data_IF_943024530928
#
_entry.id   IF_943024530928
#
_cell.length_a   1.000
_cell.length_b   1.000
_cell.length_c   1.000
_cell.angle_alpha   90.00
_cell.angle_beta   90.00
_cell.angle_gamma   90.00
#
_symmetry.space_group_name_H-M   'P 1'
#
loop_
_entity.id
_entity.type
_entity.pdbx_description
1 polymer ?
#
# COMPACT_ATOMS: atom_id res chain seq x y z
N UNK A 1 18.16 -26.75 -1.81
CA UNK A 1 18.28 -25.35 -2.70
C UNK A 1 16.92 -24.72 -2.38
N UNK A 2 16.39 -23.91 -1.86
CA UNK A 2 15.50 -22.96 -1.60
C UNK A 2 15.19 -22.29 -3.12
N UNK A 3 13.65 -21.66 -3.41
CA UNK A 3 13.26 -21.30 -4.56
C UNK A 3 14.11 -19.97 -4.45
N UNK A 4 14.40 -19.37 -3.13
CA UNK A 4 15.04 -17.99 -3.09
C UNK A 4 16.39 -17.72 -3.93
N UNK A 5 17.54 -19.16 -2.97
CA UNK A 5 18.79 -19.40 -3.23
C UNK A 5 19.13 -19.56 -4.77
N UNK A 6 18.07 -20.13 -5.49
CA UNK A 6 17.83 -20.90 -6.94
C UNK A 6 18.12 -19.45 -7.90
N UNK A 7 16.98 -18.19 -7.30
CA UNK A 7 16.94 -17.09 -7.93
C UNK A 7 18.50 -16.39 -7.16
N UNK A 8 18.83 -15.72 -6.59
CA UNK A 8 20.19 -15.75 -6.52
C UNK A 8 21.29 -16.13 -6.98
N UNK A 9 21.34 -17.32 -7.29
CA UNK A 9 22.66 -18.02 -8.51
C UNK A 9 21.79 -17.78 -9.81
N UNK A 10 20.71 -17.33 -10.24
CA UNK A 10 20.20 -17.08 -11.25
C UNK A 10 21.14 -15.19 -11.88
N UNK A 11 20.81 -14.72 -11.07
CA UNK A 11 20.53 -13.27 -10.82
C UNK A 11 22.02 -13.00 -10.65
N UNK A 12 23.42 -13.88 -10.24
CA UNK A 12 24.30 -13.50 -9.95
C UNK A 12 24.65 -13.80 -11.42
N UNK A 13 24.59 -15.12 -12.08
CA UNK A 13 25.22 -15.22 -13.67
C UNK A 13 24.56 -13.77 -14.08
N UNK A 14 24.20 -12.77 -14.17
CA UNK A 14 23.81 -11.69 -14.44
C UNK A 14 24.59 -10.87 -14.05
N UNK A 15 24.86 -10.85 -13.40
CA UNK A 15 25.60 -9.88 -12.21
C UNK A 15 25.32 -8.75 -11.42
N UNK A 16 24.19 -9.56 -11.25
CA UNK A 16 23.36 -8.81 -10.12
C UNK A 16 23.20 -9.44 -8.39
N UNK A 17 23.36 -8.53 -7.64
CA UNK A 17 23.35 -9.08 -6.13
C UNK A 17 22.29 -8.92 -5.63
N UNK A 18 21.36 -9.77 -5.76
CA UNK A 18 20.18 -9.70 -5.14
C UNK A 18 19.80 -9.52 -3.52
N UNK A 19 21.01 -9.32 -2.54
CA UNK A 19 21.00 -9.21 -1.35
C UNK A 19 21.37 -7.72 -1.16
N UNK A 20 21.95 -7.11 -1.92
CA UNK A 20 22.43 -5.95 -2.25
C UNK A 20 20.99 -4.96 -2.58
N UNK A 21 20.40 -5.55 -3.25
CA UNK A 21 19.47 -4.99 -4.26
C UNK A 21 18.12 -4.84 -3.30
N UNK A 22 17.92 -6.14 -2.41
CA UNK A 22 16.85 -6.24 -1.29
C UNK A 22 17.39 -5.08 -0.05
N UNK A 23 17.90 -5.02 -0.07
CA UNK A 23 18.78 -3.54 1.10
C UNK A 23 18.17 -2.37 0.32
N UNK A 24 18.75 -1.87 -0.62
CA UNK A 24 18.43 -0.67 -1.43
C UNK A 24 16.93 -0.93 -1.42
N UNK A 25 15.82 -1.72 -2.02
CA UNK A 25 14.68 -1.70 -1.48
C UNK A 25 14.11 -1.43 -0.16
N UNK A 26 14.51 -1.91 0.60
CA UNK A 26 14.16 -1.63 2.06
C UNK A 26 14.23 0.07 2.71
N UNK A 27 15.03 0.59 1.58
CA UNK A 27 15.24 2.04 2.20
C UNK A 27 14.11 2.96 1.02
N UNK A 28 13.55 2.41 0.13
CA UNK A 28 12.47 3.08 -0.36
C UNK A 28 11.10 3.20 0.49
N UNK A 29 10.89 4.27 0.26
CA UNK A 29 9.35 4.72 1.33
C UNK A 29 8.71 4.70 0.15
N UNK A 30 7.60 4.20 0.34
CA UNK A 30 6.22 4.39 -0.35
C UNK A 30 4.89 5.10 0.29
N UNK A 31 4.67 6.31 0.06
CA UNK A 31 3.60 7.16 0.18
C UNK A 31 2.02 6.41 0.08
N UNK A 32 1.08 5.86 1.54
CA UNK A 32 -0.25 5.30 1.02
C UNK A 32 -1.10 6.34 1.20
N UNK A 33 -2.03 6.32 0.10
CA UNK A 33 -2.89 7.48 0.06
C UNK A 33 -3.84 6.99 1.50
N UNK A 34 -4.48 8.21 2.28
CA UNK A 34 -5.21 8.24 3.74
C UNK A 34 -6.38 7.69 3.06
N UNK A 35 -7.31 7.94 1.40
CA UNK A 35 -8.49 8.36 1.33
C UNK A 35 -8.98 7.10 0.80
N UNK A 36 -7.98 5.83 0.77
CA UNK A 36 -8.25 4.72 0.43
C UNK A 36 -9.04 4.06 1.69
N UNK A 37 -9.25 4.37 2.80
CA UNK A 37 -9.30 3.78 4.00
C UNK A 37 -11.16 3.82 4.57
N UNK A 38 -11.76 5.16 3.88
CA UNK A 38 -12.21 5.80 3.98
C UNK A 38 -13.40 5.84 2.43
N UNK A 39 -13.33 5.77 1.62
CA UNK A 39 -14.24 5.95 0.44
C UNK A 39 -14.11 7.37 0.24
N UNK A 40 -12.59 8.12 0.20
CA UNK A 40 -12.84 9.90 0.41
C UNK A 40 -13.75 10.58 1.09
N UNK A 41 -14.26 10.10 1.62
CA UNK A 41 -15.42 10.91 2.95
C UNK A 41 -15.27 12.28 3.61
N UNK A 42 -13.79 11.86 3.55
CA UNK A 42 -12.65 12.45 5.06
C UNK A 42 -14.03 12.60 5.79
N UNK A 43 -13.38 13.64 6.93
CA UNK A 43 -14.05 13.77 8.45
C UNK A 43 -14.52 15.31 8.47
N UNK A 44 -14.76 16.10 7.71
CA UNK A 44 -15.21 17.69 7.61
C UNK A 44 -16.81 17.75 7.56
N UNK A 45 -16.98 16.95 6.41
CA UNK A 45 -18.72 16.96 5.94
C UNK A 45 -19.07 15.15 5.77
N UNK A 46 -20.28 15.01 5.93
CA UNK A 46 -21.11 13.82 5.64
C UNK A 46 -21.46 13.84 4.03
N UNK A 47 -21.29 14.61 3.23
CA UNK A 47 -21.69 14.92 2.17
C UNK A 47 -21.00 13.63 0.98
N UNK A 48 -22.27 13.76 -0.34
CA UNK A 48 -21.45 12.59 -1.41
C UNK A 48 -20.30 13.40 -2.29
N UNK A 49 -19.58 12.23 -2.61
CA UNK A 49 -18.07 12.56 -3.24
C UNK A 49 -19.00 13.16 -4.68
N UNK A 50 -17.61 14.12 -4.97
CA UNK A 50 -17.89 15.28 -6.35
C UNK A 50 -16.97 15.34 -6.85
N UNK A 51 -16.32 16.50 -7.54
CA UNK A 51 -15.63 16.69 -8.61
C UNK A 51 -14.37 15.46 -9.80
N UNK A 52 -16.06 14.77 -9.89
CA UNK A 52 -15.89 13.69 -11.09
C UNK A 52 -14.93 12.79 -10.48
N UNK A 53 -14.81 12.43 -9.47
CA UNK A 53 -14.31 11.27 -8.85
C UNK A 53 -15.42 10.29 -8.22
N UNK A 54 -14.93 8.94 -7.96
CA UNK A 54 -15.91 8.33 -7.32
C UNK A 54 -15.20 7.02 -6.94
N UNK A 55 -15.93 6.48 -5.48
CA UNK A 55 -15.66 5.38 -4.81
C UNK A 55 -17.02 4.84 -5.38
N UNK A 56 -16.88 3.21 -5.96
CA UNK A 56 -17.74 2.09 -6.35
C UNK A 56 -17.50 1.30 -5.49
N UNK A 57 -18.81 0.62 -5.00
CA UNK A 57 -19.49 -0.93 -4.08
C UNK A 57 -19.53 -0.49 -3.20
N UNK A 58 -19.88 -1.62 -1.94
CA UNK A 58 -20.68 -0.96 -0.81
C UNK A 58 -20.20 -2.24 0.09
N UNK A 59 -18.83 -2.15 -0.36
CA UNK A 59 -18.21 -3.62 1.23
C UNK A 59 -18.37 -2.48 2.22
N UNK A 60 -18.95 -3.26 3.98
CA UNK A 60 -18.87 -2.66 4.71
C UNK A 60 -17.28 -2.73 5.29
N UNK A 61 -17.51 -1.75 6.42
CA UNK A 61 -16.19 -1.39 7.45
C UNK A 61 -15.36 -0.29 6.63
N UNK A 62 -15.69 0.64 6.16
CA UNK A 62 -14.96 1.75 5.75
C UNK A 62 -14.85 2.47 7.34
N UNK A 63 -13.82 3.38 7.55
CA UNK A 63 -13.08 4.38 8.64
C UNK A 63 -14.17 5.45 8.46
N UNK A 64 -14.81 6.04 9.44
CA UNK A 64 -15.59 6.93 10.16
C UNK A 64 -15.06 8.10 10.76
N UNK A 65 -13.91 7.97 11.47
CA UNK A 65 -12.98 8.52 12.06
C UNK A 65 -11.95 8.71 12.26
N UNK A 66 -10.86 9.29 12.73
CA UNK A 66 -9.50 9.31 12.54
C UNK A 66 -8.80 8.41 13.17
N UNK A 67 -9.63 7.71 14.19
CA UNK A 67 -8.81 6.60 15.09
C UNK A 67 -9.07 5.18 14.41
N UNK A 68 -10.06 4.98 13.66
CA UNK A 68 -10.41 3.64 12.90
C UNK A 68 -9.73 3.79 11.79
N UNK A 69 -9.30 5.40 10.66
CA UNK A 69 -8.51 5.20 9.99
C UNK A 69 -7.05 4.68 10.31
N UNK A 70 -6.47 5.25 11.71
CA UNK A 70 -5.12 4.92 11.68
C UNK A 70 -4.87 3.82 12.36
N UNK A 71 -6.06 2.62 13.20
CA UNK A 71 -6.70 1.61 13.48
C UNK A 71 -6.51 0.13 12.03
N UNK A 72 -7.11 1.05 10.66
CA UNK A 72 -7.19 0.33 8.98
C UNK A 72 -5.15 0.14 9.13
N UNK A 73 -4.91 1.41 9.38
CA UNK A 73 -3.33 1.14 8.74
C UNK A 73 -2.44 0.04 9.28
N UNK A 74 -2.45 0.20 10.73
CA UNK A 74 -1.22 -0.35 11.55
C UNK A 74 -1.19 -2.31 11.55
#
# INVERSE_FOLDING_TARGET
MSRFESACEIYARLGVDVREALEKLQKVRISMHCWQGDDVSGFENSGDLSGGIAATGNYPGKARNAEELMADID
#
